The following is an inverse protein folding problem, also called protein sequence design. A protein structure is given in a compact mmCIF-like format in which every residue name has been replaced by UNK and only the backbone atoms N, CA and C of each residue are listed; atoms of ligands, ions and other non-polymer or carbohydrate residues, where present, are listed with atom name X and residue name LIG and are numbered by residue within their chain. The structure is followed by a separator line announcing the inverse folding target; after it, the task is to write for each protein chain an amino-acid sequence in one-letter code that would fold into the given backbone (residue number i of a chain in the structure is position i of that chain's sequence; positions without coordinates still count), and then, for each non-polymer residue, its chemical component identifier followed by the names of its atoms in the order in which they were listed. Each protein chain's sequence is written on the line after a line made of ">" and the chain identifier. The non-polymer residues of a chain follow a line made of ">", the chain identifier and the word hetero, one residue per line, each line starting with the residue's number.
data_IF_467379066248
#
_entry.id   IF_467379066248
#
_cell.length_a   1.000
_cell.length_b   1.000
_cell.length_c   1.000
_cell.angle_alpha   90.00
_cell.angle_beta   90.00
_cell.angle_gamma   90.00
#
_symmetry.space_group_name_H-M   'P 1'
#
loop_
_entity.id
_entity.type
_entity.pdbx_description
1 polymer ?
#
# COMPACT_ATOMS: atom_id res chain seq x y z
N UNK A 1 16.05 12.29 20.41
CA UNK A 1 16.06 13.73 20.88
C UNK A 1 17.58 14.04 21.88
N UNK A 2 17.65 15.64 21.44
CA UNK A 2 19.04 15.52 22.24
C UNK A 2 18.75 15.36 24.29
N UNK A 3 19.61 14.65 24.58
CA UNK A 3 19.84 14.47 25.59
C UNK A 3 20.94 15.11 26.57
N UNK A 4 20.51 15.75 27.54
CA UNK A 4 21.49 15.68 28.68
C UNK A 4 21.85 14.59 29.29
N UNK A 5 21.64 13.31 29.09
CA UNK A 5 21.54 11.84 29.98
C UNK A 5 22.93 11.10 29.84
N UNK A 6 23.73 11.25 31.03
CA UNK A 6 25.07 10.50 31.29
C UNK A 6 24.88 9.00 30.70
N UNK A 7 23.62 8.86 29.82
CA UNK A 7 23.42 6.71 30.02
C UNK A 7 24.36 6.17 29.21
N UNK A 8 25.10 7.24 28.38
CA UNK A 8 26.71 6.25 27.50
C UNK A 8 27.69 6.04 27.83
N UNK A 9 27.96 6.93 29.09
CA UNK A 9 29.11 6.94 29.32
C UNK A 9 29.13 6.58 30.93
N UNK A 10 30.50 5.92 31.30
CA UNK A 10 30.74 5.68 32.69
C UNK A 10 31.58 7.04 32.85
N UNK A 11 31.27 7.95 34.21
CA UNK A 11 32.51 8.48 35.06
C UNK A 11 34.01 8.46 34.80
N UNK A 12 34.47 8.25 33.88
CA UNK A 12 35.52 8.26 33.98
C UNK A 12 36.85 9.49 34.27
N UNK A 13 36.16 10.63 34.74
CA UNK A 13 37.12 12.15 35.07
C UNK A 13 37.20 12.61 34.09
N UNK A 14 37.01 12.23 32.52
CA UNK A 14 36.92 13.06 31.55
C UNK A 14 35.86 14.50 31.51
N UNK A 15 36.41 15.04 30.97
CA UNK A 15 35.15 16.39 30.96
C UNK A 15 34.68 16.76 29.24
N UNK A 16 33.53 15.88 28.73
CA UNK A 16 33.10 15.85 27.79
C UNK A 16 31.75 17.10 27.44
N UNK A 17 31.40 17.92 26.69
CA UNK A 17 30.22 18.51 26.26
C UNK A 17 28.83 17.89 26.78
N UNK A 18 28.03 18.30 27.56
CA UNK A 18 26.88 17.73 27.96
C UNK A 18 25.54 17.29 27.33
N UNK A 19 26.06 18.04 26.48
CA UNK A 19 24.74 17.92 24.91
C UNK A 19 25.07 17.20 24.01
N UNK A 20 24.53 15.93 23.71
CA UNK A 20 24.34 15.25 22.49
C UNK A 20 22.84 14.70 22.09
N UNK A 21 23.24 14.16 20.98
CA UNK A 21 21.72 13.28 19.69
C UNK A 21 22.09 11.80 20.13
N UNK A 22 20.92 11.96 20.75
CA UNK A 22 20.27 9.87 21.17
C UNK A 22 19.64 9.45 20.67
N UNK A 23 19.60 8.71 19.94
CA UNK A 23 18.60 7.96 19.69
C UNK A 23 17.74 6.91 20.86
N UNK A 24 16.86 6.86 20.51
CA UNK A 24 15.45 6.58 21.99
C UNK A 24 15.88 5.08 22.82
N UNK A 25 16.31 3.83 21.53
CA UNK A 25 16.85 2.83 22.19
C UNK A 25 17.58 2.43 21.32
N UNK A 26 18.41 2.03 21.72
CA UNK A 26 19.64 0.73 20.83
C UNK A 26 19.19 -0.62 21.27
N UNK A 27 18.52 -1.02 21.97
CA UNK A 27 18.68 -2.28 22.54
C UNK A 27 17.61 -3.54 21.88
N UNK A 28 16.38 -2.86 21.48
CA UNK A 28 15.46 -3.66 20.37
C UNK A 28 15.95 -4.58 19.02
N UNK A 29 15.46 -5.37 18.91
CA UNK A 29 15.67 -6.12 17.34
C UNK A 29 15.06 -7.21 17.12
N UNK A 30 14.12 -7.40 16.18
CA UNK A 30 14.04 -8.23 16.02
C UNK A 30 14.41 -9.55 14.97
N UNK A 31 15.40 -10.80 16.39
CA UNK A 31 16.43 -11.42 15.63
C UNK A 31 15.49 -12.57 15.03
N UNK A 32 14.82 -12.77 15.39
CA UNK A 32 14.07 -13.91 14.78
C UNK A 32 13.19 -13.69 13.23
N UNK A 33 12.76 -12.60 13.13
CA UNK A 33 12.27 -12.06 11.88
C UNK A 33 13.68 -11.94 11.11
N UNK A 34 14.65 -11.71 11.24
CA UNK A 34 16.18 -11.45 10.49
C UNK A 34 16.45 -13.13 10.58
N UNK A 35 16.06 -13.94 11.34
CA UNK A 35 16.80 -15.50 10.94
C UNK A 35 18.21 -15.75 11.86
N UNK A 36 18.16 -14.36 12.82
CA UNK A 36 19.79 -14.50 13.42
C UNK A 36 19.49 -14.94 15.23
N UNK A 37 19.84 -15.57 15.44
CA UNK A 37 19.66 -16.79 16.66
C UNK A 37 20.65 -15.62 17.99
N UNK A 38 19.35 -16.06 19.13
CA UNK A 38 19.64 -14.70 20.31
C UNK A 38 20.82 -14.80 20.86
N UNK A 39 22.04 -15.82 20.97
CA UNK A 39 23.14 -15.63 21.16
C UNK A 39 24.01 -14.67 20.45
N UNK A 40 23.65 -14.90 19.15
CA UNK A 40 24.78 -13.96 17.66
C UNK A 40 24.02 -12.27 17.76
N UNK A 41 22.86 -12.35 18.20
CA UNK A 41 22.07 -10.85 17.91
C UNK A 41 22.58 -9.84 19.01
N UNK A 42 23.11 -10.47 20.50
CA UNK A 42 23.41 -9.68 21.79
C UNK A 42 24.71 -9.12 21.47
N UNK A 43 25.33 -10.20 20.43
CA UNK A 43 26.69 -9.70 20.38
C UNK A 43 27.18 -8.91 18.22
N UNK A 44 25.91 -9.13 17.89
CA UNK A 44 25.67 -7.79 16.98
C UNK A 44 26.04 -6.42 17.39
N UNK A 45 26.46 -5.48 16.52
CA UNK A 45 27.09 -4.29 16.60
C UNK A 45 24.99 -4.10 16.82
N UNK A 46 25.23 -3.00 17.45
CA UNK A 46 23.78 -2.12 17.80
C UNK A 46 23.29 -1.45 16.56
N UNK A 47 24.36 -1.05 15.62
CA UNK A 47 23.96 -0.03 14.12
C UNK A 47 23.57 -0.76 13.40
N UNK A 48 24.57 -2.34 13.09
CA UNK A 48 23.85 -3.27 11.87
C UNK A 48 21.98 -3.89 12.35
N UNK A 49 21.99 -4.18 13.52
CA UNK A 49 20.51 -4.64 14.05
C UNK A 49 20.00 -3.10 13.74
N UNK A 50 20.08 -2.04 14.01
CA UNK A 50 18.61 -1.13 12.90
C UNK A 50 19.11 -0.80 11.65
N UNK A 51 20.24 -1.12 11.30
CA UNK A 51 20.13 -1.04 9.75
C UNK A 51 19.44 -2.36 9.11
N UNK A 52 19.22 -3.33 9.60
CA UNK A 52 18.58 -4.41 8.83
C UNK A 52 17.03 -3.92 9.49
N UNK A 53 16.39 -3.53 10.58
CA UNK A 53 15.45 -3.02 10.59
C UNK A 53 14.84 -1.46 9.47
N UNK A 54 15.32 -0.96 9.31
CA UNK A 54 15.05 0.74 8.55
C UNK A 54 15.90 -0.11 7.32
N UNK A 55 16.09 -0.73 7.10
CA UNK A 55 16.39 -1.27 5.47
C UNK A 55 15.06 -1.99 4.73
N UNK A 56 14.57 -2.76 5.75
CA UNK A 56 13.39 -3.57 5.42
C UNK A 56 12.33 -2.78 5.99
N UNK A 57 12.04 -1.60 6.60
CA UNK A 57 11.18 -0.77 6.64
C UNK A 57 11.22 0.52 5.66
N UNK A 58 12.37 0.87 4.81
CA UNK A 58 12.10 1.70 3.77
C UNK A 58 11.69 1.22 2.31
N UNK A 59 11.75 -0.52 1.82
CA UNK A 59 11.56 -1.36 1.34
C UNK A 59 10.32 -1.57 1.24
N UNK A 60 9.43 -1.33 2.63
CA UNK A 60 8.21 -1.58 2.77
C UNK A 60 7.23 -0.37 2.38
N UNK A 61 7.86 0.87 3.05
CA UNK A 61 7.54 2.50 2.59
C UNK A 61 7.95 2.62 1.47
N UNK A 62 8.03 2.32 0.49
CA UNK A 62 8.34 2.24 -1.20
C UNK A 62 7.38 1.60 -1.38
N UNK A 63 6.44 0.97 -1.06
CA UNK A 63 5.47 0.01 -1.12
C UNK A 63 6.05 -1.23 -1.93
N UNK A 64 7.31 -1.73 -1.52
CA UNK A 64 7.70 -3.02 -2.40
C UNK A 64 7.90 -4.34 -1.61
N UNK A 65 7.06 -5.21 -1.83
CA UNK A 65 7.82 -6.69 -1.54
C UNK A 65 8.81 -6.65 -1.43
N UNK A 66 9.47 -7.27 -0.25
CA UNK A 66 11.03 -7.61 -0.18
C UNK A 66 11.52 -9.04 -1.17
N UNK A 67 10.33 -9.94 -1.28
CA UNK A 67 10.46 -10.78 -1.76
C UNK A 67 10.60 -10.82 -3.78
N UNK A 68 9.75 -9.21 -3.68
CA UNK A 68 9.72 -9.70 -5.24
C UNK A 68 11.27 -8.68 -6.08
N UNK A 69 11.88 -8.08 -5.24
CA UNK A 69 13.53 -7.38 -5.24
C UNK A 69 15.04 -8.85 -5.03
N UNK A 70 14.65 -9.94 -4.52
CA UNK A 70 15.25 -10.74 -4.21
C UNK A 70 15.99 -11.51 -5.74
N UNK A 71 17.19 -11.69 -5.67
CA UNK A 71 17.47 -12.09 -7.04
C UNK A 71 17.83 -10.95 -8.04
N UNK A 72 17.88 -9.66 -7.69
CA UNK A 72 17.65 -8.34 -8.45
C UNK A 72 18.99 -7.91 -8.21
N UNK A 73 19.50 -7.31 -9.35
CA UNK A 73 20.81 -6.57 -9.32
C UNK A 73 20.50 -4.95 -8.85
N UNK A 74 20.72 -5.21 -7.81
CA UNK A 74 20.64 -3.70 -6.56
C UNK A 74 21.40 -3.81 -5.98
N UNK A 75 22.35 -2.69 -6.14
CA UNK A 75 23.45 -2.33 -5.79
C UNK A 75 23.22 -1.22 -4.55
N UNK A 76 23.66 -1.03 -3.40
CA UNK A 76 23.46 0.01 -2.47
C UNK A 76 25.21 0.54 -2.94
N UNK A 77 24.81 1.81 -2.85
CA UNK A 77 25.63 3.12 -3.51
C UNK A 77 25.55 4.47 -2.44
N UNK A 78 26.63 4.59 -1.97
CA UNK A 78 27.09 6.09 -1.69
C UNK A 78 28.30 6.65 -2.29
N UNK A 79 27.98 7.96 -2.68
CA UNK A 79 28.91 8.70 -3.65
C UNK A 79 28.78 10.19 -4.07
N UNK A 80 29.21 10.52 -4.16
CA UNK A 80 30.33 12.49 -3.80
C UNK A 80 30.77 13.29 -5.32
N UNK A 81 29.96 14.72 -5.31
CA UNK A 81 30.77 15.98 -5.65
C UNK A 81 30.20 17.07 -5.83
N UNK A 82 30.64 18.00 -5.51
CA UNK A 82 30.08 20.14 -6.16
C UNK A 82 31.17 20.53 -6.17
N UNK A 83 30.84 21.71 -6.95
CA UNK A 83 31.23 23.08 -7.18
C UNK A 83 30.43 23.55 -8.44
N UNK A 84 29.25 24.58 -8.21
CA UNK A 84 28.49 24.80 -9.61
C UNK A 84 27.70 26.38 -9.33
N UNK A 85 26.77 26.15 -7.90
CA UNK A 85 25.67 26.50 -7.81
C UNK A 85 25.42 28.01 -7.84
N UNK A 86 26.37 29.18 -7.97
CA UNK A 86 26.54 30.62 -7.24
C UNK A 86 26.19 31.41 -8.20
N UNK A 87 26.73 31.11 -9.52
CA UNK A 87 27.33 32.52 -10.61
C UNK A 87 26.18 32.33 -11.89
N UNK A 88 25.93 33.79 -11.45
CA UNK A 88 24.95 34.56 -12.55
C UNK A 88 23.08 34.08 -11.67
N UNK A 89 22.96 34.20 -10.51
CA UNK A 89 21.63 33.83 -10.02
C UNK A 89 21.01 35.27 -9.42
N UNK A 90 19.52 35.34 -9.81
CA UNK A 90 19.02 36.42 -9.52
C UNK A 90 18.29 36.90 -8.03
N UNK A 91 18.27 35.59 -7.79
CA UNK A 91 17.85 35.29 -6.15
C UNK A 91 18.57 34.98 -4.55
N UNK A 92 18.08 35.13 -3.48
CA UNK A 92 18.80 34.63 -2.86
C UNK A 92 18.47 32.64 -2.70
N UNK A 93 19.70 32.08 -2.26
CA UNK A 93 19.43 30.48 -2.60
C UNK A 93 19.43 30.32 -0.71
N UNK A 94 18.24 29.73 -0.72
CA UNK A 94 17.88 29.21 1.11
C UNK A 94 18.93 27.99 1.49
N UNK A 95 19.78 28.20 2.24
CA UNK A 95 20.58 27.07 3.25
C UNK A 95 19.76 26.54 4.41
N UNK A 96 20.10 25.21 4.82
CA UNK A 96 19.50 24.72 5.33
C UNK A 96 20.55 23.69 6.09
N UNK A 97 20.73 22.92 7.23
CA UNK A 97 21.69 21.94 7.82
C UNK A 97 20.55 21.45 8.83
N UNK A 98 20.61 20.08 8.64
CA UNK A 98 20.12 19.10 9.48
C UNK A 98 20.50 19.05 11.00
N UNK A 99 22.19 19.04 11.14
CA UNK A 99 23.25 19.01 12.14
C UNK A 99 22.44 20.23 13.14
N UNK A 100 21.93 21.65 12.89
CA UNK A 100 21.37 22.05 13.21
C UNK A 100 20.20 21.61 14.60
N UNK A 101 19.51 20.40 14.20
CA UNK A 101 18.31 20.40 14.28
C UNK A 101 18.54 18.62 15.77
N UNK A 102 19.39 18.08 15.45
CA UNK A 102 19.54 17.06 15.65
C UNK A 102 21.24 16.47 16.50
N UNK A 103 22.34 17.61 16.37
CA UNK A 103 23.33 17.70 16.18
C UNK A 103 24.45 16.50 14.71
N UNK A 104 25.63 16.04 15.10
CA UNK A 104 26.51 15.56 13.55
C UNK A 104 26.55 14.27 13.66
N UNK A 105 25.36 13.65 13.29
CA UNK A 105 25.57 12.05 12.92
C UNK A 105 26.38 11.27 12.28
N UNK A 106 27.73 11.92 12.15
CA UNK A 106 29.42 11.74 11.77
C UNK A 106 28.55 11.28 10.18
N UNK A 107 29.32 9.66 9.99
CA UNK A 107 28.96 9.24 8.32
C UNK A 107 27.60 8.86 7.97
N UNK A 108 26.61 9.11 8.76
CA UNK A 108 25.31 8.66 8.56
C UNK A 108 24.69 10.80 8.35
N UNK A 109 25.04 11.53 8.16
CA UNK A 109 24.77 13.11 8.23
C UNK A 109 24.13 13.17 6.86
N UNK A 110 24.95 12.76 5.83
CA UNK A 110 24.19 12.43 4.56
C UNK A 110 22.37 12.15 4.41
N UNK A 111 22.74 10.70 4.84
CA UNK A 111 21.30 10.15 4.96
C UNK A 111 20.59 10.70 5.86
N UNK A 112 20.77 11.20 7.03
CA UNK A 112 19.62 12.33 7.57
C UNK A 112 19.19 13.55 7.11
N UNK A 113 20.58 14.19 6.38
CA UNK A 113 20.20 15.72 5.09
C UNK A 113 19.00 14.67 4.02
N UNK A 114 18.95 13.74 3.27
CA UNK A 114 18.07 13.14 2.83
C UNK A 114 16.80 13.00 3.11
N UNK A 115 16.69 12.50 4.61
CA UNK A 115 15.57 12.34 5.27
C UNK A 115 14.79 13.28 5.25
N UNK A 116 15.28 14.91 6.23
CA UNK A 116 14.78 15.73 6.02
C UNK A 116 14.03 16.35 4.85
N UNK A 117 15.00 16.31 3.49
CA UNK A 117 14.36 16.61 2.33
C UNK A 117 13.81 16.02 1.86
N UNK A 118 13.34 15.22 1.56
CA UNK A 118 11.93 13.56 1.93
C UNK A 118 10.68 14.00 2.49
N UNK A 119 10.88 14.37 3.86
CA UNK A 119 9.86 14.80 4.44
C UNK A 119 9.63 16.28 4.53
N UNK A 120 10.40 17.22 4.01
CA UNK A 120 10.37 18.53 3.27
C UNK A 120 9.24 18.79 2.59
N UNK A 121 9.65 17.87 1.53
CA UNK A 121 9.16 17.53 0.52
C UNK A 121 7.12 16.95 0.53
N UNK A 122 7.49 16.30 1.17
CA UNK A 122 6.09 15.42 1.57
C UNK A 122 5.18 16.42 2.58
N UNK A 123 5.88 16.86 3.25
CA UNK A 123 5.44 17.69 4.11
C UNK A 123 5.25 19.04 3.52
N UNK A 124 5.33 19.61 2.41
CA UNK A 124 5.58 20.87 1.47
C UNK A 124 5.76 22.04 2.41
N UNK A 125 6.86 21.53 3.37
CA UNK A 125 7.66 22.85 4.05
C UNK A 125 9.22 22.56 4.33
N UNK A 126 9.75 23.27 4.23
CA UNK A 126 11.42 23.18 4.40
C UNK A 126 11.23 23.95 6.35
N UNK A 127 11.62 23.00 7.34
CA UNK A 127 11.59 23.56 8.86
C UNK A 127 12.70 24.17 9.20
N UNK A 128 12.68 24.93 10.00
CA UNK A 128 13.53 25.52 10.50
C UNK A 128 14.84 25.33 11.09
N UNK A 129 16.08 25.69 11.01
CA UNK A 129 17.24 25.73 11.11
C UNK A 129 17.24 26.31 12.41
N UNK A 130 17.81 25.55 13.71
CA UNK A 130 17.71 26.00 15.14
C UNK A 130 19.32 26.53 15.27
N UNK A 131 19.18 27.50 16.23
CA UNK A 131 20.48 28.64 16.66
C UNK A 131 21.60 29.19 15.70
N UNK A 132 20.48 29.81 14.78
CA UNK A 132 20.67 31.09 13.95
C UNK A 132 20.45 32.41 14.62
N UNK A 133 20.96 33.39 14.80
CA UNK A 133 20.87 34.76 15.27
C UNK A 133 21.92 35.47 14.73
N UNK A 134 23.32 35.56 14.54
CA UNK A 134 23.93 35.84 14.07
C UNK A 134 25.01 35.86 12.73
N UNK A 135 24.58 36.09 11.49
CA UNK A 135 25.51 35.69 10.17
C UNK A 135 26.79 35.67 10.77
N UNK A 136 27.85 34.37 10.33
CA UNK A 136 29.04 34.88 10.39
C UNK A 136 29.97 35.81 8.97
N UNK A 137 30.50 36.73 9.90
CA UNK A 137 30.64 37.71 8.96
C UNK A 137 31.91 37.20 7.80
N UNK A 138 32.83 36.29 8.09
CA UNK A 138 33.68 35.46 7.08
C UNK A 138 33.21 34.77 6.07
N UNK A 139 31.36 34.57 5.70
CA UNK A 139 31.07 34.37 4.66
C UNK A 139 29.95 35.29 4.12
N UNK A 140 30.54 35.96 2.81
CA UNK A 140 30.24 37.42 2.28
C UNK A 140 28.86 37.37 2.03
N UNK A 141 28.25 36.22 1.66
CA UNK A 141 27.00 35.73 0.94
C UNK A 141 25.85 35.42 1.82
N UNK A 142 26.16 35.31 3.25
CA UNK A 142 25.39 35.41 3.94
C UNK A 142 25.11 36.62 4.39
N UNK A 143 25.95 37.81 4.74
CA UNK A 143 25.84 39.16 4.91
C UNK A 143 25.09 40.22 3.50
N UNK A 144 25.81 39.56 2.79
CA UNK A 144 25.14 40.39 1.42
C UNK A 144 23.56 39.20 0.71
N UNK A 145 23.18 38.55 1.19
CA UNK A 145 22.15 37.99 1.38
C UNK A 145 21.64 36.98 0.14
N UNK A 146 22.67 36.91 -0.96
CA UNK A 146 23.01 35.26 -1.69
C UNK A 146 22.70 34.49 -1.05
N UNK A 147 22.91 33.73 0.09
CA UNK A 147 22.29 32.44 0.78
C UNK A 147 21.85 33.42 1.79
N UNK A 148 20.58 32.49 2.26
CA UNK A 148 19.12 32.83 2.72
C UNK A 148 19.43 31.79 3.88
N UNK A 149 19.77 31.52 4.92
CA UNK A 149 19.27 30.29 6.23
C UNK A 149 17.64 30.37 6.27
N UNK A 150 17.55 29.33 6.16
CA UNK A 150 16.17 28.44 6.15
C UNK A 150 15.63 29.02 8.39
N UNK A 151 15.29 30.23 8.51
CA UNK A 151 15.42 30.77 10.19
C UNK A 151 13.96 29.89 10.85
N UNK A 152 13.14 30.17 9.91
CA UNK A 152 11.90 30.07 9.99
C UNK A 152 10.91 28.99 9.04
N UNK A 153 9.97 28.17 9.36
CA UNK A 153 9.39 27.30 8.49
C UNK A 153 8.96 28.02 7.40
N UNK A 154 9.44 27.69 5.96
CA UNK A 154 9.40 27.94 5.04
C UNK A 154 8.95 26.84 3.93
N UNK A 155 7.94 27.18 2.97
CA UNK A 155 7.25 26.61 1.44
C UNK A 155 8.42 26.21 1.03
N UNK A 156 8.05 24.68 0.82
CA UNK A 156 9.04 23.79 -0.23
C UNK A 156 8.68 23.62 -1.67
N UNK A 157 9.24 24.62 -2.56
CA UNK A 157 8.88 24.99 -3.72
C UNK A 157 9.59 24.62 -4.45
N UNK A 158 11.05 23.90 -4.11
CA UNK A 158 12.96 23.73 -4.80
C UNK A 158 12.15 22.49 -6.02
N UNK A 159 12.40 22.49 -7.23
CA UNK A 159 12.36 21.20 -7.98
C UNK A 159 13.87 20.82 -7.80
N UNK A 160 15.15 21.55 -7.78
CA UNK A 160 16.12 20.67 -7.71
C UNK A 160 16.90 21.09 -5.82
N UNK A 161 17.32 20.49 -5.33
CA UNK A 161 18.08 20.62 -4.18
C UNK A 161 19.61 19.86 -4.19
N UNK A 162 20.41 20.57 -3.64
CA UNK A 162 21.39 20.09 -3.74
C UNK A 162 22.30 19.76 -2.35
N UNK A 163 22.61 18.68 -1.81
CA UNK A 163 23.14 18.03 -0.39
C UNK A 163 24.43 17.66 -0.54
N UNK A 164 25.31 18.93 0.58
CA UNK A 164 26.54 18.62 1.05
C UNK A 164 27.18 17.55 1.99
N UNK A 165 28.17 16.76 1.94
CA UNK A 165 28.86 16.12 3.05
C UNK A 165 30.19 16.30 3.22
N UNK A 166 30.60 16.62 3.73
CA UNK A 166 32.63 16.71 3.56
C UNK A 166 32.61 15.87 5.00
N UNK A 167 33.70 14.99 5.07
CA UNK A 167 34.34 13.90 5.93
C UNK A 167 35.72 14.90 6.03
N UNK A 168 36.02 14.73 7.07
CA UNK A 168 37.55 15.17 8.13
C UNK A 168 38.27 14.99 7.16
N UNK A 169 38.52 13.43 6.90
CA UNK A 169 39.90 13.22 6.38
C UNK A 169 40.09 13.53 4.70
N UNK A 170 39.17 14.87 4.06
CA UNK A 170 39.20 15.46 3.01
C UNK A 170 38.20 14.73 1.65
N UNK A 171 37.39 13.75 2.12
CA UNK A 171 36.25 12.87 0.85
C UNK A 171 35.25 13.81 1.20
N UNK A 172 34.78 14.57 -0.30
CA UNK A 172 33.67 15.40 0.01
C UNK A 172 32.87 14.94 -0.85
N UNK A 173 31.52 14.83 -0.67
CA UNK A 173 30.10 14.53 -1.44
C UNK A 173 29.21 15.89 -1.66
N UNK A 174 28.60 15.66 -3.04
CA UNK A 174 27.44 16.39 -3.19
C UNK A 174 26.55 15.50 -4.24
N UNK A 175 24.94 15.48 -4.26
CA UNK A 175 24.22 15.05 -4.39
C UNK A 175 23.17 16.10 -5.11
N UNK A 176 22.91 16.25 -6.25
CA UNK A 176 21.74 16.92 -6.58
C UNK A 176 20.27 15.70 -6.89
N UNK A 177 19.18 16.68 -5.86
CA UNK A 177 18.16 15.79 -6.35
C UNK A 177 17.18 16.59 -6.95
N UNK A 178 16.17 15.57 -7.94
CA UNK A 178 15.09 16.47 -8.13
C UNK A 178 13.69 16.00 -7.46
N UNK A 179 13.09 16.58 -7.17
CA UNK A 179 11.61 16.57 -6.41
C UNK A 179 10.50 16.72 -7.62
N UNK A 180 10.21 15.82 -8.27
CA UNK A 180 8.62 15.71 -9.05
C UNK A 180 7.60 15.70 -7.98
N UNK A 181 6.64 16.85 -8.41
CA UNK A 181 5.21 16.79 -8.20
C UNK A 181 4.49 15.75 -8.51
N UNK A 182 3.98 14.80 -7.62
CA UNK A 182 3.24 13.43 -8.08
C UNK A 182 2.31 13.64 -9.05
N UNK A 183 2.44 13.04 -9.96
CA UNK A 183 1.38 12.87 -11.01
C UNK A 183 0.09 12.69 -10.28
N UNK A 184 -1.38 13.62 -10.81
CA UNK A 184 -2.27 12.83 -10.58
C UNK A 184 -2.66 11.65 -10.76
N UNK A 185 -2.64 10.41 -10.24
CA UNK A 185 -3.11 8.94 -10.16
C UNK A 185 -4.82 9.38 -10.23
N UNK A 186 -5.33 9.09 -11.42
CA UNK A 186 -6.66 8.85 -11.89
C UNK A 186 -6.35 6.94 -11.30
N UNK A 187 -7.10 6.90 -10.33
CA UNK A 187 -7.61 5.44 -10.12
C UNK A 187 -8.35 4.84 -11.16
N UNK A 188 -8.92 3.75 -11.42
CA UNK A 188 -9.57 3.42 -12.39
C UNK A 188 -10.91 2.75 -11.05
N UNK A 189 -10.71 2.71 -10.25
CA UNK A 189 -11.50 2.53 -8.97
C UNK A 189 -12.29 3.45 -8.08
N UNK A 190 -13.88 3.17 -8.38
CA UNK A 190 -14.20 4.44 -7.27
C UNK A 190 -14.12 4.22 -6.46
N UNK A 191 -14.22 5.33 -5.31
CA UNK A 191 -14.37 5.48 -4.04
C UNK A 191 -15.93 4.92 -3.05
N UNK A 192 -16.74 4.84 -3.93
CA UNK A 192 -18.26 4.18 -3.71
C UNK A 192 -18.15 2.71 -3.46
N UNK A 193 -17.23 1.97 -4.31
CA UNK A 193 -17.28 0.33 -4.64
C UNK A 193 -16.56 0.49 -3.02
N UNK A 194 -17.31 -1.27 -2.25
CA UNK A 194 -16.01 -1.37 -0.97
C UNK A 194 -15.19 -2.39 -1.57
N UNK A 195 -13.99 -1.81 -0.53
CA UNK A 195 -12.19 -2.33 -0.94
C UNK A 195 -12.39 -3.28 0.23
N UNK A 196 -11.42 -4.08 -0.03
CA UNK A 196 -10.76 -5.03 0.75
C UNK A 196 -9.23 -4.37 0.84
N UNK A 197 -8.98 -3.79 1.90
CA UNK A 197 -7.83 -3.49 2.15
C UNK A 197 -7.05 -4.73 3.80
N UNK A 198 -6.20 -5.71 3.06
CA UNK A 198 -4.93 -6.21 3.75
C UNK A 198 -3.97 -5.98 4.12
N UNK A 199 -3.39 -6.66 5.15
CA UNK A 199 -2.25 -6.12 5.36
C UNK A 199 -1.57 -7.74 6.39
N UNK A 200 -0.12 -7.79 6.45
CA UNK A 200 0.58 -8.51 7.55
C UNK A 200 1.21 -8.17 8.14
N UNK A 201 1.52 -8.62 9.51
CA UNK A 201 3.08 -7.84 10.52
C UNK A 201 3.46 -9.40 11.31
N UNK A 202 4.47 -9.15 12.34
CA UNK A 202 4.79 -9.77 12.97
C UNK A 202 4.26 -10.06 14.42
N UNK A 203 3.21 -9.21 14.69
CA UNK A 203 2.34 -9.11 15.57
C UNK A 203 1.15 -8.77 15.42
N UNK A 204 -0.07 -9.19 16.03
CA UNK A 204 -1.11 -8.69 16.20
C UNK A 204 -1.83 -6.90 15.79
N UNK A 205 -1.04 -6.52 16.96
CA UNK A 205 -0.80 -4.78 17.45
C UNK A 205 -0.38 -4.45 15.82
N UNK A 206 0.85 -4.93 15.23
CA UNK A 206 1.19 -4.33 14.28
C UNK A 206 0.00 -4.11 13.17
N UNK A 207 -0.19 -5.26 12.56
CA UNK A 207 -1.96 -5.82 11.90
C UNK A 207 -2.53 -4.45 11.87
N UNK A 208 -3.00 -4.35 13.33
CA UNK A 208 -4.23 -3.69 13.77
C UNK A 208 -4.09 -2.11 13.68
N UNK A 209 -2.98 -1.63 13.93
CA UNK A 209 -1.89 -0.34 13.94
C UNK A 209 -2.43 0.35 12.37
N UNK A 210 -2.26 -0.98 11.24
CA UNK A 210 -2.12 -0.55 9.91
C UNK A 210 -3.40 -0.72 9.16
N UNK A 211 -3.88 -1.78 9.88
CA UNK A 211 -5.61 -1.31 9.09
C UNK A 211 -6.49 -0.49 9.64
N UNK A 212 -6.05 -0.30 11.24
CA UNK A 212 -7.05 1.26 11.81
C UNK A 212 -6.54 2.54 10.71
N UNK A 213 -5.03 2.60 10.40
CA UNK A 213 -4.36 3.61 9.68
C UNK A 213 -5.17 3.71 7.98
N UNK A 214 -5.48 2.68 7.41
CA UNK A 214 -5.51 2.45 6.51
C UNK A 214 -7.40 3.17 6.37
N UNK A 215 -7.80 2.72 7.55
CA UNK A 215 -9.38 3.16 7.45
C UNK A 215 -9.30 4.29 7.78
N UNK A 216 -8.87 5.17 8.20
CA UNK A 216 -8.27 6.66 8.42
C UNK A 216 -7.85 7.35 7.44
N UNK A 217 -7.45 6.76 6.18
CA UNK A 217 -6.85 7.13 5.20
C UNK A 217 -7.14 6.10 3.66
N UNK A 218 -8.58 5.80 4.12
CA UNK A 218 -9.16 5.45 2.75
C UNK A 218 -9.64 5.89 1.54
N UNK A 219 -9.70 6.96 1.59
CA UNK A 219 -9.70 7.95 0.82
C UNK A 219 -8.31 8.45 -0.08
N UNK A 220 -7.61 7.82 0.35
CA UNK A 220 -5.90 8.18 -0.13
C UNK A 220 -5.64 6.76 -1.25
N UNK A 221 -6.07 6.84 -2.14
CA UNK A 221 -6.14 5.76 -3.31
C UNK A 221 -4.46 5.40 -3.03
N UNK A 222 -3.47 5.91 -3.69
CA UNK A 222 -1.89 5.33 -3.28
C UNK A 222 -1.46 4.84 -2.31
N UNK A 223 -2.44 5.36 -0.99
CA UNK A 223 -1.95 4.71 0.22
C UNK A 223 -2.38 3.25 -0.07
N UNK A 224 -3.53 3.27 -0.23
CA UNK A 224 -4.39 2.17 -0.45
C UNK A 224 -3.37 1.09 -1.37
N UNK A 225 -3.16 1.50 -2.80
CA UNK A 225 -2.72 0.36 -3.42
C UNK A 225 -1.62 0.27 -3.16
N UNK A 226 -0.53 0.56 -2.32
CA UNK A 226 0.24 0.34 -1.47
C UNK A 226 0.46 -0.77 -0.49
N UNK A 227 -0.27 -0.25 0.02
CA UNK A 227 -1.15 -1.50 0.82
C UNK A 227 -1.35 -2.96 0.76
N UNK A 228 -2.21 -2.60 -0.87
CA UNK A 228 -2.44 -3.89 -1.76
C UNK A 228 -1.52 -4.46 -2.44
N UNK A 229 -1.20 -3.55 -2.88
CA UNK A 229 0.61 -4.13 -3.35
C UNK A 229 1.89 -4.85 -2.75
N UNK A 230 1.56 -4.80 -1.21
CA UNK A 230 2.45 -4.94 -0.18
C UNK A 230 2.02 -6.64 0.31
N UNK A 231 0.44 -7.21 0.42
CA UNK A 231 -0.36 -7.68 0.77
C UNK A 231 -0.49 -8.91 -0.57
N UNK A 232 -0.15 -8.84 -1.72
CA UNK A 232 -0.41 -9.69 -2.62
C UNK A 232 0.87 -11.05 -2.70
N UNK A 233 1.85 -10.79 -2.23
CA UNK A 233 2.68 -11.75 -1.52
C UNK A 233 2.69 -12.11 -0.26
N UNK A 234 2.61 -13.49 0.16
CA UNK A 234 2.99 -14.09 1.64
C UNK A 234 4.96 -13.38 2.12
N UNK A 235 4.59 -12.12 3.33
CA UNK A 235 6.17 -11.67 3.42
C UNK A 235 6.18 -12.95 4.59
N UNK A 236 7.63 -13.74 3.71
CA UNK A 236 8.72 -14.27 4.85
C UNK A 236 8.03 -13.76 6.41
N UNK A 237 7.91 -15.17 7.26
CA UNK A 237 7.80 -14.72 8.72
C UNK A 237 7.29 -13.70 9.49
N UNK A 238 5.79 -13.10 8.58
CA UNK A 238 4.82 -12.75 9.15
C UNK A 238 3.54 -13.83 9.03
N UNK A 239 3.73 -14.12 10.94
CA UNK A 239 2.20 -14.87 11.16
C UNK A 239 0.91 -14.70 11.53
N UNK A 240 1.11 -13.03 11.25
CA UNK A 240 -0.50 -12.76 11.10
C UNK A 240 -0.80 -11.96 10.06
N UNK A 241 -1.82 -11.75 10.17
CA UNK A 241 -2.43 -11.37 8.57
C UNK A 241 -4.03 -10.53 8.90
N UNK A 242 -4.64 -9.84 8.59
CA UNK A 242 -5.47 -8.99 8.70
C UNK A 242 -6.39 -8.33 7.37
N UNK A 243 -7.49 -8.14 7.58
CA UNK A 243 -8.15 -7.53 6.63
C UNK A 243 -9.25 -6.21 7.11
N UNK A 244 -10.05 -5.09 5.98
CA UNK A 244 -10.86 -4.80 6.42
C UNK A 244 -11.59 -4.50 5.52
N UNK A 245 -13.03 -4.13 5.18
CA UNK A 245 -13.99 -3.80 4.13
C UNK A 245 -13.66 -2.40 4.25
N UNK A 246 -13.29 -1.40 3.40
CA UNK A 246 -13.24 -0.29 3.95
C UNK A 246 -14.68 -0.09 2.65
N UNK A 247 -15.52 1.51 3.24
CA UNK A 247 -16.61 2.09 2.48
C UNK A 247 -17.49 0.63 2.09
N UNK A 248 -17.54 0.12 3.49
CA UNK A 248 -19.05 -0.72 4.23
C UNK A 248 -19.70 0.11 4.86
N UNK A 249 -20.66 -0.40 4.77
CA UNK A 249 -21.74 0.22 6.22
C UNK A 249 -21.29 0.06 7.34
N UNK A 250 -20.72 -1.31 7.46
CA UNK A 250 -20.00 -2.05 8.66
C UNK A 250 -18.80 -2.35 8.15
N UNK A 251 -17.86 -1.75 9.06
CA UNK A 251 -16.20 -1.83 8.73
C UNK A 251 -15.69 -2.49 10.16
N UNK A 252 -15.41 -3.72 10.02
CA UNK A 252 -14.81 -4.63 10.84
C UNK A 252 -13.42 -4.67 10.60
N UNK A 253 -12.56 -5.07 11.52
CA UNK A 253 -11.29 -5.23 11.54
C UNK A 253 -11.00 -6.73 11.83
N UNK A 254 -11.14 -7.81 10.62
CA UNK A 254 -10.58 -9.07 11.35
C UNK A 254 -9.31 -9.64 11.30
N UNK A 255 -8.52 -10.18 11.74
CA UNK A 255 -7.18 -10.56 12.18
C UNK A 255 -7.24 -12.07 12.29
N UNK A 256 -6.24 -12.43 12.22
CA UNK A 256 -5.67 -14.19 12.61
C UNK A 256 -4.84 -14.00 12.53
N UNK A 257 -4.08 -15.23 13.07
CA UNK A 257 -2.34 -15.82 13.21
C UNK A 257 -2.83 -17.00 12.32
N UNK A 258 -2.03 -17.06 10.62
CA UNK A 258 -2.28 -18.01 9.57
C UNK A 258 -0.98 -18.83 10.01
N UNK A 259 -1.63 -20.28 9.95
CA UNK A 259 -0.90 -21.30 9.14
C UNK A 259 -0.71 -21.93 7.77
N UNK A 260 0.40 -21.66 7.84
CA UNK A 260 0.71 -22.12 6.46
C UNK A 260 -0.09 -23.21 5.90
N UNK A 261 -1.10 -23.00 5.01
CA UNK A 261 -2.14 -23.82 4.32
C UNK A 261 -2.10 -23.68 3.24
N UNK A 262 -1.63 -24.55 1.91
CA UNK A 262 -1.57 -24.07 0.63
C UNK A 262 -2.78 -25.67 -0.46
N UNK A 263 -3.49 -25.66 0.01
CA UNK A 263 -4.45 -26.30 -0.77
C UNK A 263 -5.75 -25.54 -0.78
N UNK A 264 -6.35 -24.58 -1.93
CA UNK A 264 -7.37 -24.42 -2.47
C UNK A 264 -7.92 -25.18 -2.76
N UNK A 265 -9.17 -25.09 -2.44
CA UNK A 265 -10.44 -26.23 -3.35
C UNK A 265 -11.75 -25.45 -3.33
N UNK A 266 -11.75 -25.35 -4.93
CA UNK A 266 -13.11 -25.00 -5.82
C UNK A 266 -14.09 -25.92 -4.91
N UNK A 267 -15.14 -25.59 -4.42
CA UNK A 267 -16.37 -26.16 -3.99
C UNK A 267 -17.32 -24.97 -4.77
N UNK A 268 -18.28 -26.04 -6.06
CA UNK A 268 -19.64 -25.62 -7.14
C UNK A 268 -20.86 -26.31 -6.30
N UNK A 269 -21.84 -25.47 -5.78
CA UNK A 269 -22.42 -25.64 -4.85
C UNK A 269 -24.16 -26.06 -6.24
N UNK A 270 -24.50 -26.85 -6.20
CA UNK A 270 -25.88 -27.28 -7.30
C UNK A 270 -26.99 -26.54 -6.88
N UNK A 271 -28.12 -26.83 -7.59
CA UNK A 271 -29.85 -26.62 -6.95
C UNK A 271 -30.05 -26.54 -5.44
N UNK A 272 -30.47 -25.32 -5.46
CA UNK A 272 -30.91 -25.18 -4.00
C UNK A 272 -30.08 -23.81 -3.59
N UNK A 273 -29.18 -23.06 -4.40
CA UNK A 273 -28.68 -21.71 -3.40
C UNK A 273 -29.04 -20.94 -4.55
N UNK A 274 -29.85 -20.76 -5.58
CA UNK A 274 -30.60 -19.18 -6.37
C UNK A 274 -31.63 -18.99 -5.34
N UNK A 275 -31.49 -17.84 -5.59
CA UNK A 275 -32.10 -16.17 -4.93
C UNK A 275 -32.71 -15.66 -6.33
N UNK A 276 -33.56 -14.43 -5.82
CA UNK A 276 -34.39 -13.71 -6.86
C UNK A 276 -33.00 -12.30 -6.67
N UNK A 277 -32.60 -11.30 -7.56
CA UNK A 277 -31.60 -10.53 -7.34
C UNK A 277 -29.83 -10.68 -7.59
N UNK A 278 -29.68 -12.21 -7.17
CA UNK A 278 -28.46 -12.60 -6.73
C UNK A 278 -27.01 -12.24 -7.33
N UNK A 279 -27.62 -11.25 -8.59
CA UNK A 279 -26.00 -10.71 -8.99
C UNK A 279 -26.20 -9.36 -8.82
N UNK A 280 -27.48 -8.28 -8.39
CA UNK A 280 -27.22 -7.15 -8.24
C UNK A 280 -25.78 -6.55 -7.77
N UNK A 281 -25.52 -7.33 -6.65
CA UNK A 281 -24.42 -6.53 -5.60
C UNK A 281 -22.99 -6.73 -6.55
N UNK A 282 -22.84 -7.89 -6.80
CA UNK A 282 -21.32 -7.88 -7.55
C UNK A 282 -21.47 -7.76 -9.09
N UNK A 283 -22.62 -7.27 -9.60
CA UNK A 283 -22.73 -6.46 -11.04
C UNK A 283 -21.57 -5.27 -11.15
N UNK A 284 -21.36 -4.58 -9.96
CA UNK A 284 -20.82 -3.30 -9.63
C UNK A 284 -19.70 -3.06 -10.20
N UNK A 285 -18.72 -4.52 -10.02
CA UNK A 285 -17.56 -4.98 -10.12
C UNK A 285 -17.24 -5.77 -11.16
N UNK A 286 -16.79 -5.03 -12.27
CA UNK A 286 -15.91 -4.71 -14.10
C UNK A 286 -15.68 -6.38 -14.64
N UNK A 287 -14.65 -7.30 -13.54
CA UNK A 287 -14.58 -9.08 -13.67
C UNK A 287 -15.88 -9.39 -14.03
N UNK A 288 -16.84 -9.33 -13.21
CA UNK A 288 -17.95 -10.39 -12.42
C UNK A 288 -19.21 -9.62 -14.19
N UNK A 289 -19.30 -8.53 -13.99
CA UNK A 289 -19.75 -7.97 -14.93
C UNK A 289 -19.74 -8.52 -16.06
N UNK A 290 -18.50 -8.45 -16.94
CA UNK A 290 -17.32 -8.55 -18.19
C UNK A 290 -17.86 -9.97 -18.11
N UNK A 291 -17.80 -11.01 -17.25
CA UNK A 291 -18.44 -12.45 -17.16
C UNK A 291 -19.78 -13.02 -17.85
N UNK A 292 -20.79 -12.24 -16.86
CA UNK A 292 -22.16 -12.08 -16.92
C UNK A 292 -22.81 -12.17 -18.28
N UNK A 293 -21.97 -10.67 -18.75
CA UNK A 293 -22.16 -9.81 -20.24
C UNK A 293 -21.96 -11.50 -21.11
N UNK A 294 -20.49 -11.56 -21.02
CA UNK A 294 -20.33 -12.76 -22.17
C UNK A 294 -20.99 -13.84 -21.66
N UNK A 295 -21.77 -14.12 -20.87
CA UNK A 295 -22.82 -15.37 -21.05
C UNK A 295 -23.99 -15.40 -21.39
N UNK A 296 -24.44 -13.92 -21.12
CA UNK A 296 -26.36 -13.56 -21.31
C UNK A 296 -25.72 -12.95 -23.09
N UNK A 297 -24.58 -12.69 -23.70
CA UNK A 297 -24.85 -12.84 -25.48
C UNK A 297 -25.28 -14.23 -25.63
N UNK A 298 -24.37 -15.70 -25.25
CA UNK A 298 -24.69 -16.58 -26.09
C UNK A 298 -26.26 -17.23 -25.79
N UNK A 299 -26.55 -16.49 -24.45
CA UNK A 299 -28.13 -16.95 -24.24
C UNK A 299 -28.80 -16.42 -24.98
N UNK A 300 -28.98 -14.84 -25.23
CA UNK A 300 -29.78 -13.89 -26.09
C UNK A 300 -30.12 -14.45 -27.84
N UNK A 301 -29.09 -15.30 -28.16
CA UNK A 301 -28.90 -15.49 -29.30
C UNK A 301 -29.99 -17.10 -29.69
N UNK A 302 -30.19 -17.80 -28.27
CA UNK A 302 -31.32 -18.59 -28.29
C UNK A 302 -32.48 -18.07 -27.36
N UNK A 303 -32.98 -16.58 -27.09
CA UNK A 303 -34.10 -16.27 -26.90
C UNK A 303 -34.38 -15.84 -25.37
N UNK A 304 -32.86 -16.53 -24.53
CA UNK A 304 -32.78 -16.44 -23.23
C UNK A 304 -32.08 -15.19 -22.57
N UNK A 305 -33.11 -14.28 -22.45
CA UNK A 305 -32.51 -13.11 -21.42
C UNK A 305 -32.00 -13.31 -19.78
N UNK A 306 -30.46 -13.52 -19.66
CA UNK A 306 -29.93 -13.90 -18.80
C UNK A 306 -30.02 -12.89 -17.74
N UNK A 307 -29.85 -11.41 -17.86
CA UNK A 307 -29.32 -10.32 -17.46
C UNK A 307 -30.62 -9.80 -16.88
N UNK A 308 -31.89 -9.87 -17.43
CA UNK A 308 -33.24 -9.90 -17.39
C UNK A 308 -33.58 -10.18 -15.96
N UNK A 309 -33.78 -11.54 -16.12
CA UNK A 309 -33.69 -12.47 -15.21
C UNK A 309 -32.76 -12.74 -13.50
N UNK A 310 -31.83 -12.32 -13.50
CA UNK A 310 -30.88 -12.38 -12.78
C UNK A 310 -31.07 -10.61 -12.01
N UNK A 311 -31.09 -9.58 -12.77
CA UNK A 311 -31.53 -8.76 -12.08
C UNK A 311 -32.95 -8.27 -11.65
N UNK A 312 -34.06 -9.31 -12.21
CA UNK A 312 -35.57 -8.97 -11.49
C UNK A 312 -35.50 -9.30 -9.79
N UNK A 313 -36.24 -8.56 -9.35
CA UNK A 313 -36.81 -9.01 -8.21
C UNK A 313 -37.73 -9.63 -8.19
N UNK A 314 -38.77 -9.76 -9.83
CA UNK A 314 -39.51 -10.46 -9.63
C UNK A 314 -39.74 -12.56 -9.28
N UNK A 315 -40.23 -12.63 -7.77
CA UNK A 315 -39.91 -14.10 -7.53
C UNK A 315 -40.77 -14.82 -8.47
N UNK A 316 -41.72 -14.67 -9.26
CA UNK A 316 -42.68 -15.49 -10.29
C UNK A 316 -41.76 -16.01 -11.51
N UNK A 317 -40.73 -14.52 -12.03
CA UNK A 317 -40.08 -14.75 -13.06
C UNK A 317 -38.80 -15.92 -12.69
N UNK A 318 -38.59 -15.88 -11.37
CA UNK A 318 -37.51 -16.54 -11.15
C UNK A 318 -37.48 -18.12 -10.96
N UNK A 319 -38.89 -18.16 -10.50
CA UNK A 319 -39.66 -19.37 -9.87
C UNK A 319 -39.58 -19.81 -11.17
N UNK A 320 -40.33 -19.66 -12.23
CA UNK A 320 -40.61 -19.79 -13.72
C UNK A 320 -39.00 -20.32 -14.37
N UNK A 321 -38.04 -19.72 -13.91
CA UNK A 321 -36.55 -20.05 -14.60
C UNK A 321 -36.19 -21.77 -13.68
N UNK A 322 -36.14 -21.49 -12.09
CA UNK A 322 -35.93 -22.53 -11.69
C UNK A 322 -36.45 -23.59 -12.35
N UNK A 323 -38.16 -23.88 -12.53
CA UNK A 323 -38.70 -24.99 -13.15
C UNK A 323 -38.35 -25.11 -13.94
N UNK A 324 -38.05 -24.81 -15.07
CA UNK A 324 -37.22 -24.89 -16.17
C UNK A 324 -36.49 -25.56 -16.44
N UNK A 325 -35.11 -25.68 -15.44
CA UNK A 325 -34.24 -26.05 -15.02
C UNK A 325 -34.29 -27.15 -14.23
N UNK A 326 -35.21 -27.64 -13.40
CA UNK A 326 -35.25 -28.68 -12.84
C UNK A 326 -36.43 -29.32 -13.27
N UNK A 327 -37.05 -29.26 -14.57
CA UNK A 327 -38.07 -30.56 -15.10
C UNK A 327 -37.17 -31.80 -15.50
N UNK A 328 -35.56 -31.68 -15.24
CA UNK A 328 -34.81 -33.16 -15.11
C UNK A 328 -34.30 -33.59 -14.17
N UNK A 329 -35.84 -34.44 -13.53
CA UNK A 329 -35.42 -35.25 -11.78
C UNK A 329 -36.34 -36.79 -12.29
N UNK A 330 -35.54 -37.68 -11.88
CA UNK A 330 -35.33 -39.52 -12.13
C UNK A 330 -37.23 -39.69 -12.28
N UNK A 331 -38.09 -38.57 -11.33
CA UNK A 331 -39.40 -38.52 -11.60
C UNK A 331 -40.19 -38.86 -12.67
N UNK A 332 -39.51 -37.38 -13.97
CA UNK A 332 -40.15 -37.05 -14.93
C UNK A 332 -39.52 -37.90 -16.39
N UNK A 333 -38.44 -39.06 -15.78
CA UNK A 333 -37.97 -39.85 -17.27
C UNK A 333 -39.15 -40.68 -17.95
N UNK A 334 -39.86 -40.82 -17.99
CA UNK A 334 -40.97 -41.85 -18.39
C UNK A 334 -41.51 -41.11 -19.16
N UNK A 335 -42.47 -39.73 -19.32
CA UNK A 335 -42.85 -38.85 -19.75
C UNK A 335 -41.74 -38.16 -20.63
N UNK A 336 -40.74 -38.27 -20.50
CA UNK A 336 -39.81 -37.62 -21.85
C UNK A 336 -39.58 -38.73 -22.80
N UNK A 337 -39.70 -40.11 -22.47
CA UNK A 337 -39.57 -41.22 -23.52
C UNK A 337 -40.51 -41.47 -24.17
N UNK A 338 -41.86 -41.16 -23.41
CA UNK A 338 -42.58 -40.83 -24.59
C UNK A 338 -42.83 -39.72 -25.70
N UNK A 339 -42.22 -38.89 -25.49
CA UNK A 339 -41.94 -37.74 -26.67
C UNK A 339 -40.36 -37.79 -27.77
N UNK A 340 -39.81 -38.66 -27.83
CA UNK A 340 -39.21 -38.75 -28.27
C UNK A 340 -38.89 -38.38 -29.87
N UNK A 341 -39.14 -37.24 -29.69
CA UNK A 341 -38.99 -36.70 -31.19
C UNK A 341 -39.62 -34.87 -31.22
N UNK A 342 -39.66 -34.68 -29.85
CA UNK A 342 -40.49 -33.18 -29.64
C UNK A 342 -39.45 -31.60 -29.36
N UNK A 343 -39.08 -30.79 -30.26
CA UNK A 343 -37.95 -29.49 -29.66
C UNK A 343 -39.34 -28.58 -28.68
N UNK A 344 -39.32 -28.50 -27.52
CA UNK A 344 -39.87 -27.80 -27.00
C UNK A 344 -39.18 -26.42 -27.09
N UNK A 345 -39.79 -25.60 -27.83
CA UNK A 345 -39.85 -24.40 -28.12
C UNK A 345 -40.38 -23.64 -26.55
N UNK A 346 -39.71 -22.65 -25.45
CA UNK A 346 -40.10 -22.27 -24.85
C UNK A 346 -40.17 -20.62 -25.23
N UNK A 347 -41.11 -20.33 -25.75
CA UNK A 347 -41.59 -18.84 -26.51
C UNK A 347 -41.77 -18.09 -25.34
N UNK A 348 -40.52 -16.95 -24.54
CA UNK A 348 -40.84 -16.70 -23.79
C UNK A 348 -41.02 -14.37 -24.31
N UNK A 349 -41.44 -14.54 -25.38
CA UNK A 349 -42.01 -13.05 -26.02
C UNK A 349 -43.19 -12.64 -25.52
N UNK A 350 -44.17 -13.51 -25.00
CA UNK A 350 -45.39 -12.84 -24.43
C UNK A 350 -45.87 -13.50 -22.76
N UNK A 351 -45.69 -12.18 -22.06
CA UNK A 351 -46.26 -12.50 -20.60
C UNK A 351 -47.26 -13.51 -19.76
N UNK A 352 -48.17 -13.26 -21.23
CA UNK A 352 -49.62 -13.61 -20.74
C UNK A 352 -50.83 -14.77 -21.15
N UNK A 353 -49.80 -15.76 -21.80
CA UNK A 353 -50.52 -17.11 -22.14
C UNK A 353 -50.23 -18.16 -21.35
N UNK A 354 -51.17 -18.93 -21.20
CA UNK A 354 -50.70 -20.35 -20.37
C UNK A 354 -49.74 -21.14 -21.15
N UNK A 355 -48.83 -21.23 -20.16
CA UNK A 355 -47.90 -22.28 -20.33
C UNK A 355 -48.36 -23.56 -20.61
N UNK A 356 -48.28 -24.49 -21.62
CA UNK A 356 -49.01 -25.69 -22.25
C UNK A 356 -50.16 -25.49 -22.88
N UNK A 357 -50.34 -25.35 -23.41
CA UNK A 357 -50.87 -25.94 -24.99
C UNK A 357 -49.63 -26.37 -26.35
N UNK A 358 -49.71 -27.78 -25.70
CA UNK A 358 -48.81 -28.47 -26.92
C UNK A 358 -49.18 -28.35 -28.24
N UNK A 359 -49.01 -27.81 -29.21
CA UNK A 359 -49.19 -28.46 -30.68
C UNK A 359 -48.31 -28.94 -31.32
N UNK A 360 -48.45 -30.79 -31.77
CA UNK A 360 -47.58 -30.99 -32.67
C UNK A 360 -47.53 -30.14 -34.01
N UNK A 361 -46.50 -30.20 -34.47
CA UNK A 361 -46.24 -29.43 -35.89
C UNK A 361 -45.88 -30.26 -36.39
N UNK A 362 -46.72 -31.06 -37.76
CA UNK A 362 -46.37 -32.08 -38.40
C UNK A 362 -44.81 -31.51 -39.40
#
# INVERSE_FOLDING_TARGET
>A
MISDSHDRFLDLGFKFPSRMGVLKSLETFDAEFFGIHPKQAMNMDPRLRKLLEVSHEAIMDAGLNPKSIRGSNVGVFVATLSSVFCEGRTGALPVGSVKSNMGHSEPVAILCSIAKLVLSHVARTIPANLHYHTPNPDIPALVDGRLQVVDKNQAFHAKYVGINSMGFGGTNVHLLLKFENQQEYESPWSLSTPLIIACSGRTEEAVRYFLENALQHKQDQHFVKLLHELSVEAIPRHPYRGYVVANANNSEIVLEKIEPKNSIWYIFSGMGSQWPGMTKDLIKFDAFKMSITRSAEYLLAVGFDLIKILESDDKTLFEQFKNAMTWYTPHNREEFSKHKGARYNIDMRNPTDKFFEGHCLE
#
